data_IF_310948958353
#
_entry.id   IF_310948958353
#
_cell.length_a   1.000
_cell.length_b   1.000
_cell.length_c   1.000
_cell.angle_alpha   90.00
_cell.angle_beta   90.00
_cell.angle_gamma   90.00
#
_symmetry.space_group_name_H-M   'P 1'
#
loop_
_entity.id
_entity.type
_entity.pdbx_description
1 polymer ?
#
# COMPACT_ATOMS: atom_id res chain seq x y z
N UNK A 1 6.77 -1.55 -15.23
CA UNK A 1 6.96 -1.19 -14.00
C UNK A 1 6.28 0.44 -13.96
N UNK A 2 6.25 1.34 -14.82
CA UNK A 2 5.90 2.59 -14.07
C UNK A 2 4.27 2.68 -13.01
N UNK A 3 3.66 1.67 -13.41
CA UNK A 3 2.21 1.29 -13.15
C UNK A 3 2.79 0.99 -11.73
N UNK A 4 3.52 0.20 -11.18
CA UNK A 4 3.94 -0.13 -10.15
C UNK A 4 4.55 0.73 -9.17
N UNK A 5 5.28 1.78 -9.66
CA UNK A 5 6.08 3.12 -9.08
C UNK A 5 4.52 4.09 -8.71
N UNK A 6 3.47 4.37 -9.23
CA UNK A 6 2.44 4.93 -9.77
C UNK A 6 1.54 4.40 -8.16
N UNK A 7 1.91 2.63 -8.23
CA UNK A 7 0.66 2.42 -7.44
C UNK A 7 -0.63 2.21 -8.08
N UNK A 8 -0.84 1.87 -9.60
CA UNK A 8 -2.15 2.22 -10.55
C UNK A 8 -2.54 1.45 -10.67
N UNK A 9 -2.89 0.11 -10.14
CA UNK A 9 -3.65 -1.05 -9.56
C UNK A 9 -4.85 -1.70 -11.04
N UNK A 10 -5.28 -0.67 -10.93
CA UNK A 10 -6.39 -0.61 -12.48
C UNK A 10 -5.80 -0.67 -13.71
N UNK A 11 -4.78 -0.08 -13.41
CA UNK A 11 -3.80 0.13 -14.97
C UNK A 11 -2.79 -1.15 -14.80
N UNK A 12 -2.38 -2.05 -13.86
CA UNK A 12 -1.91 -2.96 -13.51
C UNK A 12 -2.56 -3.98 -14.04
N UNK A 13 -3.64 -4.34 -13.66
CA UNK A 13 -4.50 -5.59 -13.93
C UNK A 13 -4.91 -5.25 -15.53
N UNK A 14 -5.59 -4.31 -15.92
CA UNK A 14 -5.46 -4.00 -17.77
C UNK A 14 -4.54 -4.77 -18.42
N UNK A 15 -2.83 -3.92 -17.75
CA UNK A 15 -1.24 -5.01 -18.59
C UNK A 15 -1.27 -6.23 -18.45
N UNK A 16 -1.99 -6.62 -17.24
CA UNK A 16 -1.88 -8.33 -16.60
C UNK A 16 -2.56 -9.12 -17.55
N UNK A 17 -3.75 -8.45 -17.45
CA UNK A 17 -4.84 -8.76 -18.68
C UNK A 17 -4.59 -9.32 -20.11
N UNK A 18 -3.86 -7.97 -20.47
CA UNK A 18 -3.28 -7.98 -21.70
C UNK A 18 -1.95 -8.93 -21.83
N UNK A 19 -1.50 -9.84 -20.83
CA UNK A 19 -1.01 -10.82 -20.73
C UNK A 19 0.62 -10.09 -20.91
N UNK A 20 0.72 -9.26 -19.99
CA UNK A 20 2.16 -8.59 -19.03
C UNK A 20 2.45 -9.99 -18.32
N UNK A 21 4.17 -9.79 -18.25
CA UNK A 21 4.29 -10.85 -17.34
C UNK A 21 4.91 -10.12 -16.61
N UNK A 22 4.43 -10.41 -15.24
CA UNK A 22 4.87 -9.75 -13.75
C UNK A 22 5.79 -10.20 -13.68
N UNK A 23 6.95 -10.96 -14.08
CA UNK A 23 8.07 -11.45 -13.34
C UNK A 23 9.40 -11.17 -15.18
N UNK A 24 8.66 -9.86 -15.64
CA UNK A 24 9.32 -9.27 -16.57
C UNK A 24 11.16 -9.07 -15.55
N UNK A 25 11.85 -9.05 -16.49
CA UNK A 25 13.51 -8.74 -16.32
C UNK A 25 13.41 -7.35 -15.03
N UNK A 26 14.23 -7.42 -14.28
CA UNK A 26 14.32 -6.44 -13.26
C UNK A 26 15.07 -4.90 -14.11
N UNK A 27 14.77 -3.92 -13.55
CA UNK A 27 15.44 -2.90 -14.18
C UNK A 27 16.86 -3.04 -14.14
N UNK A 28 17.79 -2.73 -15.03
CA UNK A 28 19.35 -3.10 -15.48
C UNK A 28 19.87 -2.34 -14.24
N UNK A 29 19.47 -1.20 -14.35
CA UNK A 29 20.28 0.05 -13.23
C UNK A 29 20.30 -0.41 -11.44
N UNK A 30 19.00 -0.75 -11.54
CA UNK A 30 18.29 -0.94 -9.27
C UNK A 30 18.07 -2.10 -9.49
N UNK A 31 18.72 -2.80 -10.74
CA UNK A 31 17.83 -4.64 -10.26
C UNK A 31 16.22 -4.75 -8.97
N UNK A 32 15.49 -3.52 -9.90
CA UNK A 32 14.14 -3.44 -9.27
C UNK A 32 13.08 -4.22 -10.06
N UNK A 33 12.39 -5.24 -9.78
CA UNK A 33 10.78 -5.81 -10.00
C UNK A 33 10.08 -5.06 -10.19
N UNK A 34 8.52 -5.07 -11.15
CA UNK A 34 7.56 -4.70 -10.63
C UNK A 34 7.36 -4.60 -9.07
N UNK A 35 7.31 -6.23 -8.62
CA UNK A 35 6.78 -6.28 -7.16
C UNK A 35 7.87 -5.18 -6.32
N UNK A 36 9.33 -5.25 -6.16
CA UNK A 36 10.01 -4.61 -5.12
C UNK A 36 9.50 -2.75 -5.45
N UNK A 37 9.17 -2.72 -6.92
CA UNK A 37 9.17 -1.06 -6.89
C UNK A 37 7.85 -0.90 -6.31
N UNK A 38 6.65 -1.51 -6.24
CA UNK A 38 5.61 -1.63 -5.56
C UNK A 38 5.63 -1.60 -3.98
N UNK A 39 6.63 -2.09 -3.63
CA UNK A 39 6.39 -2.88 -2.01
C UNK A 39 7.78 -1.49 -1.66
N UNK A 40 8.60 -1.23 -1.93
CA UNK A 40 9.44 0.16 -1.46
C UNK A 40 8.52 1.11 -1.34
N UNK A 41 7.85 1.52 -2.09
CA UNK A 41 6.77 2.71 -2.86
C UNK A 41 5.38 2.51 -1.43
N UNK A 42 5.34 1.55 -0.71
CA UNK A 42 4.05 1.61 0.34
C UNK A 42 2.61 0.78 -0.53
N UNK A 43 2.81 0.42 -2.02
CA UNK A 43 1.59 0.30 -2.83
C UNK A 43 1.36 -1.13 -2.56
N UNK A 44 0.72 -1.94 -1.58
CA UNK A 44 0.39 -3.27 -1.25
C UNK A 44 -0.90 -3.25 -1.51
N UNK A 45 -2.37 -2.91 -2.42
CA UNK A 45 -3.09 -2.97 -3.39
C UNK A 45 -2.47 -3.87 -4.77
N UNK A 46 -1.00 -2.77 -5.32
CA UNK A 46 -0.02 -3.33 -6.24
C UNK A 46 0.63 -4.60 -6.05
N UNK A 47 1.17 -4.78 -4.78
CA UNK A 47 1.81 -6.27 -4.91
C UNK A 47 1.06 -6.98 -4.60
N UNK A 48 -0.04 -7.08 -3.62
CA UNK A 48 -1.19 -8.11 -3.49
C UNK A 48 -1.50 -8.66 -4.91
N UNK A 49 -2.09 -7.83 -6.26
CA UNK A 49 -2.60 -7.93 -7.01
C UNK A 49 -1.46 -8.84 -8.08
N UNK A 50 0.06 -7.95 -8.08
CA UNK A 50 1.22 -8.73 -8.87
C UNK A 50 1.57 -10.21 -8.37
N UNK A 51 1.17 -10.60 -6.64
CA UNK A 51 1.96 -11.88 -6.19
C UNK A 51 0.31 -12.83 -6.68
N UNK A 52 -1.04 -12.45 -6.41
CA UNK A 52 -2.09 -13.12 -7.28
C UNK A 52 -2.21 -13.58 -8.49
N UNK A 53 -0.80 -12.51 -9.42
CA UNK A 53 -0.96 -12.97 -10.50
C UNK A 53 0.11 -13.46 -11.19
N UNK A 54 1.03 -14.39 -10.20
CA UNK A 54 2.37 -15.12 -9.89
C UNK A 54 3.63 -14.33 -10.10
N UNK A 55 3.63 -13.33 -9.76
CA UNK A 55 4.75 -12.86 -9.44
C UNK A 55 5.66 -13.53 -8.58
N UNK A 56 7.13 -13.66 -9.17
CA UNK A 56 8.04 -14.58 -8.23
C UNK A 56 8.55 -13.65 -7.16
N UNK A 57 8.39 -14.61 -6.23
CA UNK A 57 8.83 -13.73 -4.61
C UNK A 57 10.37 -15.02 -4.08
N UNK A 58 11.05 -13.47 -4.59
CA UNK A 58 12.25 -14.19 -3.41
C UNK A 58 12.62 -13.49 -2.23
N UNK A 59 13.57 -14.19 -2.01
CA UNK A 59 14.06 -14.12 -0.58
C UNK A 59 14.47 -12.33 0.25
N UNK A 60 14.28 -11.29 -1.22
CA UNK A 60 14.41 -9.58 -0.80
C UNK A 60 12.76 -9.58 -0.85
N UNK A 61 12.13 -10.07 -1.89
CA UNK A 61 10.75 -9.71 -1.78
C UNK A 61 10.00 -10.06 -0.69
N UNK A 62 10.28 -11.36 -0.09
CA UNK A 62 9.70 -11.93 0.99
C UNK A 62 9.97 -11.17 2.20
N UNK A 63 11.05 -10.96 2.68
CA UNK A 63 11.24 -9.44 3.68
C UNK A 63 10.62 -8.23 3.53
N UNK A 64 10.47 -7.99 2.43
CA UNK A 64 9.84 -6.64 2.16
C UNK A 64 8.43 -6.46 2.36
N UNK A 65 7.80 -7.88 1.73
CA UNK A 65 6.31 -8.30 1.35
C UNK A 65 5.97 -8.13 2.98
N UNK A 66 6.92 -9.06 4.21
CA UNK A 66 6.50 -9.13 4.95
C UNK A 66 6.66 -7.69 6.03
N UNK A 67 7.44 -7.02 6.19
CA UNK A 67 8.18 -5.46 6.38
C UNK A 67 6.76 -4.44 6.33
N UNK A 68 6.15 -4.52 4.72
CA UNK A 68 5.22 -3.51 4.89
C UNK A 68 4.32 -3.74 5.79
N UNK A 69 3.51 -5.45 5.58
CA UNK A 69 2.42 -5.98 6.24
C UNK A 69 2.03 -5.29 7.91
N UNK A 70 3.90 -5.14 7.86
CA UNK A 70 3.81 -4.90 9.87
C UNK A 70 4.04 -3.56 10.32
N UNK A 71 4.71 -2.34 8.60
CA UNK A 71 4.94 -0.67 9.00
C UNK A 71 4.38 0.36 8.60
N UNK A 72 4.11 -0.16 6.91
CA UNK A 72 3.16 0.76 6.61
C UNK A 72 1.86 1.27 6.32
N UNK A 73 1.82 2.27 8.08
CA UNK A 73 0.48 2.60 8.32
C UNK A 73 0.89 4.55 8.51
N UNK A 74 1.70 4.60 7.87
CA UNK A 74 2.05 6.20 8.76
C UNK A 74 1.31 7.44 7.37
N UNK A 75 0.30 8.14 8.66
CA UNK A 75 0.36 9.05 8.30
C UNK A 75 0.59 10.18 10.10
N UNK A 76 0.52 11.14 10.22
CA UNK A 76 0.86 11.73 11.54
C UNK A 76 -0.66 10.88 12.37
N UNK A 77 0.40 10.24 13.90
CA UNK A 77 -0.56 9.77 14.72
C UNK A 77 -1.34 10.06 15.13
N UNK A 78 -2.77 9.83 15.45
CA UNK A 78 -4.40 10.66 16.04
C UNK A 78 -3.90 11.06 17.20
N UNK A 79 -2.66 11.22 17.93
CA UNK A 79 -2.03 11.73 19.35
C UNK A 79 -1.85 13.42 19.14
N UNK A 80 -0.90 13.27 17.60
CA UNK A 80 -0.82 14.56 17.36
C UNK A 80 -1.84 15.69 16.46
N UNK A 81 -2.61 14.96 15.78
CA UNK A 81 -3.97 15.97 15.38
C UNK A 81 -4.95 16.17 16.22
N UNK A 82 -4.93 15.38 17.33
CA UNK A 82 -5.71 15.54 18.47
C UNK A 82 -5.37 16.48 19.36
N UNK A 83 -4.14 16.68 19.19
CA UNK A 83 -2.84 18.19 20.07
C UNK A 83 -3.39 19.40 19.50
N UNK A 84 -3.62 19.51 17.95
CA UNK A 84 -3.95 20.10 16.93
C UNK A 84 -5.05 20.96 17.04
N UNK A 85 -6.04 19.88 17.18
CA UNK A 85 -7.14 20.04 17.16
C UNK A 85 -7.62 21.07 18.47
N UNK A 86 -6.94 20.54 19.85
CA UNK A 86 -6.91 21.35 21.29
C UNK A 86 -6.40 22.51 21.39
N UNK A 87 -6.02 22.93 19.89
CA UNK A 87 -5.12 24.67 19.77
C UNK A 87 -6.27 25.07 18.94
N UNK A 88 -7.07 25.18 18.72
CA UNK A 88 -8.62 25.97 17.68
C UNK A 88 -9.32 26.66 18.58
N UNK A 89 -9.67 27.63 18.59
CA UNK A 89 -10.08 28.56 19.40
C UNK A 89 -11.63 28.85 18.88
N UNK A 90 -11.10 29.01 17.69
CA UNK A 90 -12.92 29.42 16.65
C UNK A 90 -13.72 28.28 16.84
N UNK A 91 -14.77 28.11 17.16
CA UNK A 91 -16.07 26.98 16.78
C UNK A 91 -16.37 26.30 15.88
N UNK A 92 -16.35 27.24 14.65
CA UNK A 92 -16.76 26.95 13.14
C UNK A 92 -15.28 26.06 12.26
N UNK A 93 -14.50 26.92 12.90
CA UNK A 93 -13.05 26.09 12.41
C UNK A 93 -12.87 24.98 12.47
N UNK A 94 -13.16 24.71 14.29
CA UNK A 94 -12.98 23.60 15.38
C UNK A 94 -13.93 22.28 14.46
N UNK A 95 -15.21 22.79 14.41
CA UNK A 95 -16.34 21.86 13.57
C UNK A 95 -15.43 21.06 12.51
N UNK A 96 -15.42 22.17 11.22
CA UNK A 96 -14.91 21.63 10.04
C UNK A 96 -13.48 21.18 10.19
N UNK A 97 -12.82 21.20 11.03
CA UNK A 97 -10.79 20.50 11.62
C UNK A 97 -11.47 19.11 11.99
N UNK A 98 -13.10 18.54 12.53
CA UNK A 98 -13.32 17.50 12.87
C UNK A 98 -13.91 16.51 12.03
N UNK A 99 -15.00 17.19 11.44
CA UNK A 99 -15.68 16.54 10.07
C UNK A 99 -14.51 16.19 9.01
N UNK A 100 -13.52 17.15 8.80
CA UNK A 100 -12.40 16.64 7.94
C UNK A 100 -11.78 15.08 8.46
N UNK A 101 -11.08 15.62 9.59
CA UNK A 101 -10.48 14.49 10.55
C UNK A 101 -11.64 12.90 10.68
N UNK A 102 -12.77 13.19 10.80
CA UNK A 102 -13.53 12.00 10.73
C UNK A 102 -13.35 11.41 9.66
N UNK A 103 -13.93 11.94 8.32
CA UNK A 103 -13.60 11.60 6.94
C UNK A 103 -12.26 11.04 6.38
N UNK A 104 -11.41 11.83 6.92
CA UNK A 104 -9.93 11.07 6.85
C UNK A 104 -9.70 10.14 7.35
N UNK A 105 -9.88 9.47 9.03
CA UNK A 105 -10.25 8.93 9.94
C UNK A 105 -11.18 7.38 8.97
N UNK A 106 -11.93 7.64 8.91
CA UNK A 106 -12.90 6.35 8.19
C UNK A 106 -12.67 6.01 7.17
N UNK A 107 -11.71 6.62 5.79
CA UNK A 107 -11.11 6.37 4.42
C UNK A 107 -10.10 5.84 4.75
N UNK A 108 -9.05 6.21 5.74
CA UNK A 108 -7.88 5.87 6.61
C UNK A 108 -8.44 3.96 6.97
N UNK A 109 -9.39 3.97 8.01
CA UNK A 109 -9.41 2.25 8.97
C UNK A 109 -10.24 1.63 7.03
N UNK A 110 -11.14 2.28 6.34
CA UNK A 110 -11.26 1.47 5.34
C UNK A 110 -9.89 0.99 4.51
N UNK A 111 -9.49 2.29 4.37
CA UNK A 111 -8.28 1.75 3.59
C UNK A 111 -6.94 0.45 4.23
N UNK A 112 -6.77 0.88 5.53
CA UNK A 112 -6.10 -0.04 6.75
C UNK A 112 -6.72 -1.32 6.56
N UNK A 113 -7.79 -1.37 7.00
CA UNK A 113 -8.96 -2.38 6.24
C UNK A 113 -8.52 -3.69 5.26
N UNK A 114 -9.11 -2.54 4.46
CA UNK A 114 -8.53 -3.84 2.78
C UNK A 114 -7.13 -4.27 2.39
N UNK A 115 -6.14 -3.00 3.43
CA UNK A 115 -4.69 -3.10 3.13
C UNK A 115 -4.21 -4.51 4.10
N UNK A 116 -4.99 -4.92 5.06
CA UNK A 116 -4.65 -5.37 6.01
C UNK A 116 -5.66 -7.46 5.37
N UNK A 117 -6.80 -7.36 4.88
CA UNK A 117 -6.80 -8.22 4.12
C UNK A 117 -6.10 -8.38 3.04
N UNK A 118 -5.52 -7.84 2.21
CA UNK A 118 -4.27 -8.42 0.51
C UNK A 118 -3.22 -8.69 1.50
N UNK A 119 -2.92 -8.13 2.87
CA UNK A 119 -1.97 -8.63 4.01
C UNK A 119 -2.13 -10.08 4.58
N UNK A 120 -3.33 -10.62 4.33
CA UNK A 120 -3.64 -11.75 5.16
C UNK A 120 -3.44 -12.78 3.77
N UNK A 121 -3.84 -12.48 2.90
CA UNK A 121 -3.56 -13.14 1.02
C UNK A 121 -2.52 -12.88 0.98
N UNK A 122 -1.64 -12.29 0.47
CA UNK A 122 -0.46 -12.28 0.77
C UNK A 122 1.17 -13.18 1.85
N UNK A 123 0.02 -13.28 3.36
CA UNK A 123 0.74 -14.04 3.58
C UNK A 123 0.52 -15.30 3.60
N UNK A 124 -1.08 -15.57 3.25
CA UNK A 124 -1.15 -16.85 3.13
C UNK A 124 -0.08 -17.80 2.16
N UNK A 125 0.02 -16.95 0.78
CA UNK A 125 0.14 -17.24 -0.51
C UNK A 125 1.89 -17.50 -0.15
N UNK A 126 2.38 -16.89 0.48
CA UNK A 126 3.57 -17.30 1.06
C UNK A 126 4.00 -18.28 2.01
N UNK A 127 2.75 -18.86 2.63
CA UNK A 127 3.05 -20.10 3.42
C UNK A 127 2.32 -21.36 2.87
N UNK A 128 2.49 -21.45 1.79
CA UNK A 128 1.84 -22.48 0.86
C UNK A 128 3.23 -22.69 -0.23
N UNK A 129 4.81 -22.01 -0.48
CA UNK A 129 5.51 -22.36 -0.90
C UNK A 129 6.55 -22.89 -0.36
#
# INVERSE_FOLDING_TARGET
MEAANGGYVEVGELLLDACADPNTAPVPSSRDTALTIAADKGHERFVDMLVHRGAHIDARNKKVVEHMVQHVRQFPGDQELSRYLTTITEPDLMQNCKECMELIVKAKNAQAEEANRAAESLLALLAEE
#
